data_IF_747764922787
#
_entry.id   IF_747764922787
#
_cell.length_a   1.000
_cell.length_b   1.000
_cell.length_c   1.000
_cell.angle_alpha   90.00
_cell.angle_beta   90.00
_cell.angle_gamma   90.00
#
_symmetry.space_group_name_H-M   'P 1'
#
loop_
_entity.id
_entity.type
_entity.pdbx_description
1 polymer ?
#
# COMPACT_ATOMS: atom_id res chain seq x y z
N UNK A 1 -17.38 -7.75 10.48
CA UNK A 1 -16.64 -6.82 11.32
C UNK A 1 -16.26 -5.45 10.71
N UNK A 2 -15.90 -5.63 9.58
CA UNK A 2 -15.09 -4.68 8.66
C UNK A 2 -15.98 -3.55 8.28
N UNK A 3 -17.15 -3.50 7.69
CA UNK A 3 -18.26 -3.10 7.70
C UNK A 3 -19.03 -2.48 8.29
N UNK A 4 -18.89 -2.93 9.52
CA UNK A 4 -19.37 -2.53 10.82
C UNK A 4 -18.15 -1.09 11.15
N UNK A 5 -17.13 -1.52 11.41
CA UNK A 5 -16.05 -0.56 11.86
C UNK A 5 -16.36 0.95 10.73
N UNK A 6 -16.76 0.66 9.37
CA UNK A 6 -17.01 1.85 8.47
C UNK A 6 -17.88 2.63 8.98
N UNK A 7 -19.26 2.07 9.72
CA UNK A 7 -20.51 2.45 9.68
C UNK A 7 -20.37 3.61 11.16
N UNK A 8 -19.26 2.63 11.96
CA UNK A 8 -19.38 3.39 13.25
C UNK A 8 -17.70 3.21 13.75
N UNK A 9 -17.17 4.30 12.98
CA UNK A 9 -15.68 3.64 13.58
C UNK A 9 -15.23 4.01 15.08
N UNK A 10 -15.60 5.26 15.95
CA UNK A 10 -15.56 5.87 16.78
C UNK A 10 -15.72 4.01 17.83
N UNK A 11 -17.10 3.77 17.72
CA UNK A 11 -17.03 2.43 18.61
C UNK A 11 -16.35 1.15 18.43
N UNK A 12 -15.71 1.03 16.94
CA UNK A 12 -15.81 -0.10 16.59
C UNK A 12 -14.63 -0.71 17.13
N UNK A 13 -13.18 0.67 15.67
CA UNK A 13 -12.15 0.28 15.95
C UNK A 13 -11.09 -0.50 16.82
N UNK A 14 -11.55 0.32 17.78
CA UNK A 14 -10.55 -0.27 19.05
C UNK A 14 -11.04 -1.84 19.52
N UNK A 15 -12.16 -2.21 19.74
CA UNK A 15 -12.68 -3.65 19.67
C UNK A 15 -12.28 -4.35 18.28
N UNK A 16 -11.96 -3.74 17.45
CA UNK A 16 -11.77 -4.67 15.86
C UNK A 16 -10.08 -4.82 16.05
N UNK A 17 -9.35 -3.82 16.65
CA UNK A 17 -7.74 -4.38 16.14
C UNK A 17 -7.53 -5.85 16.57
N UNK A 18 -6.97 -6.64 16.17
CA UNK A 18 -5.82 -7.83 16.77
C UNK A 18 -4.37 -7.31 17.06
N UNK A 19 -3.79 -7.00 18.32
CA UNK A 19 -2.50 -7.53 18.41
C UNK A 19 -1.88 -8.52 17.85
N UNK A 20 -0.61 -8.64 17.05
CA UNK A 20 -0.06 -9.84 16.41
C UNK A 20 1.24 -9.38 17.13
N UNK A 21 1.69 -8.27 17.43
CA UNK A 21 3.22 -8.37 18.17
C UNK A 21 3.12 -7.06 19.02
N UNK A 22 4.13 -7.30 19.75
CA UNK A 22 4.32 -5.50 20.51
C UNK A 22 4.38 -4.09 19.17
N UNK A 23 3.58 -3.27 19.16
CA UNK A 23 3.71 -2.44 18.41
C UNK A 23 3.07 -2.65 16.89
N UNK A 24 2.45 -4.15 16.61
CA UNK A 24 2.68 -4.23 15.44
C UNK A 24 0.78 -5.15 15.54
N UNK A 25 -0.11 -4.56 15.03
CA UNK A 25 -1.40 -4.87 15.35
C UNK A 25 -2.16 -4.82 13.57
N UNK A 26 -3.40 -5.69 13.62
CA UNK A 26 -4.30 -5.32 12.22
C UNK A 26 -5.44 -5.47 12.67
N UNK A 27 -5.75 -4.29 11.74
CA UNK A 27 -7.62 -4.23 11.59
C UNK A 27 -8.02 -5.26 10.44
N UNK A 28 -8.75 -6.36 10.63
CA UNK A 28 -9.04 -7.60 9.46
C UNK A 28 -10.32 -6.69 8.87
N UNK A 29 -9.86 -7.04 7.56
CA UNK A 29 -10.77 -6.93 6.45
C UNK A 29 -11.77 -8.39 6.43
N UNK A 30 -12.93 -8.32 5.78
CA UNK A 30 -13.58 -9.47 5.28
C UNK A 30 -14.00 -9.38 3.47
N UNK A 31 -14.57 -10.60 3.38
CA UNK A 31 -15.10 -10.86 2.01
C UNK A 31 -16.89 -9.28 1.86
N UNK A 32 -17.35 -9.47 2.79
CA UNK A 32 -18.02 -8.46 2.78
C UNK A 32 -17.92 -6.78 2.39
N UNK A 33 -16.65 -6.64 2.40
CA UNK A 33 -15.73 -5.45 1.84
C UNK A 33 -17.03 -5.09 0.41
N UNK A 34 -17.06 -6.22 -0.66
CA UNK A 34 -17.70 -5.98 -1.65
C UNK A 34 -18.96 -5.26 -1.31
N UNK A 35 -19.97 -5.73 0.20
CA UNK A 35 -21.21 -4.50 0.20
C UNK A 35 -20.85 -3.14 0.79
N UNK A 36 -19.58 -2.67 0.89
CA UNK A 36 -19.42 -1.17 0.50
C UNK A 36 -20.19 -0.11 -0.42
N UNK A 37 -19.62 -1.08 -1.86
CA UNK A 37 -19.89 -0.35 -2.89
C UNK A 37 -21.75 -0.34 -3.03
N UNK A 38 -22.51 -1.13 -2.18
CA UNK A 38 -23.79 -0.96 -2.97
C UNK A 38 -23.96 -0.09 -1.24
N UNK A 39 -23.45 -0.04 -0.40
CA UNK A 39 -24.07 0.34 0.74
C UNK A 39 -23.53 2.19 0.75
N UNK A 40 -22.31 2.64 0.05
CA UNK A 40 -21.91 3.79 0.10
C UNK A 40 -22.53 4.15 -1.64
N UNK A 41 -23.34 3.91 -2.66
CA UNK A 41 -23.70 4.12 -3.53
C UNK A 41 -24.81 5.56 -3.28
N UNK A 42 -24.00 6.39 -4.21
CA UNK A 42 -24.93 7.57 -4.35
C UNK A 42 -24.47 8.32 -2.93
N UNK A 43 -23.50 7.96 -1.77
CA UNK A 43 -23.28 8.73 -0.71
C UNK A 43 -21.20 9.50 -0.96
N UNK A 44 -20.89 10.32 -1.19
CA UNK A 44 -19.82 10.50 -1.89
C UNK A 44 -18.96 11.25 -0.71
N UNK A 45 -19.76 11.69 0.23
CA UNK A 45 -19.27 11.94 1.53
C UNK A 45 -18.77 10.74 2.18
N UNK A 46 -19.79 9.58 2.80
CA UNK A 46 -19.56 8.38 3.16
C UNK A 46 -18.31 7.96 2.60
N UNK A 47 -18.48 7.59 0.88
CA UNK A 47 -17.27 7.00 0.57
C UNK A 47 -15.74 7.94 1.02
N UNK A 48 -16.18 9.24 0.61
CA UNK A 48 -14.66 10.21 1.14
C UNK A 48 -14.02 9.62 3.06
N UNK A 49 -15.00 10.00 3.61
CA UNK A 49 -14.81 9.81 5.17
C UNK A 49 -14.35 8.78 5.69
N UNK A 50 -14.54 7.17 4.99
CA UNK A 50 -15.24 6.13 5.85
C UNK A 50 -13.55 6.29 6.29
N UNK A 51 -12.81 5.62 5.69
CA UNK A 51 -11.01 5.29 5.62
C UNK A 51 -10.81 6.25 6.74
N UNK A 52 -10.68 7.59 6.20
CA UNK A 52 -10.13 9.03 6.79
C UNK A 52 -10.45 8.99 8.29
N UNK A 53 -12.02 8.65 8.68
CA UNK A 53 -12.64 8.65 10.24
C UNK A 53 -11.84 7.15 10.62
N UNK A 54 -11.57 6.18 10.32
CA UNK A 54 -10.71 4.78 10.53
C UNK A 54 -9.24 5.64 11.21
N UNK A 55 -8.56 5.88 10.34
CA UNK A 55 -7.07 6.64 10.41
C UNK A 55 -7.07 7.23 11.76
N UNK A 56 -8.37 7.92 11.88
CA UNK A 56 -7.99 9.26 13.00
C UNK A 56 -9.08 8.25 14.12
N UNK A 57 -9.11 7.04 14.30
CA UNK A 57 -9.92 6.64 15.56
C UNK A 57 -8.18 5.73 15.62
N UNK A 58 -7.55 5.54 15.08
CA UNK A 58 -6.37 5.03 14.91
C UNK A 58 -5.50 5.35 15.56
N UNK A 59 -5.17 7.01 15.26
CA UNK A 59 -4.16 7.97 15.58
C UNK A 59 -4.40 8.28 16.67
N UNK A 60 -5.66 8.40 17.35
CA UNK A 60 -6.41 8.56 18.75
C UNK A 60 -5.83 7.27 19.61
N UNK A 61 -5.60 6.16 18.97
CA UNK A 61 -5.03 4.77 19.76
C UNK A 61 -3.73 5.04 20.12
N UNK A 62 -2.57 6.06 19.39
CA UNK A 62 -1.31 5.72 19.86
C UNK A 62 -0.61 5.05 18.27
N UNK A 63 -1.52 5.12 17.68
CA UNK A 63 -0.66 4.47 16.05
C UNK A 63 -0.12 6.01 14.94
N UNK A 64 1.13 5.33 15.16
CA UNK A 64 1.75 6.26 14.30
C UNK A 64 2.47 6.41 12.76
N UNK A 65 2.08 4.45 12.54
CA UNK A 65 2.00 4.46 10.72
C UNK A 65 0.90 3.54 10.88
N UNK A 66 -0.25 3.79 9.68
CA UNK A 66 -0.92 2.82 9.14
C UNK A 66 -0.77 2.75 7.61
N UNK A 67 -0.40 1.36 7.54
CA UNK A 67 -0.72 0.82 6.06
C UNK A 67 -1.64 0.07 5.94
N UNK A 68 -2.41 0.40 4.55
CA UNK A 68 -3.78 0.25 4.22
C UNK A 68 -3.59 -0.95 2.48
N UNK A 69 -3.48 -2.12 2.69
CA UNK A 69 -3.38 -3.32 1.68
C UNK A 69 -5.21 -2.97 1.00
N UNK A 70 -4.77 -2.65 -0.08
CA UNK A 70 -5.96 -2.20 -1.15
C UNK A 70 -5.88 -3.49 -2.44
N UNK A 71 -7.74 -3.27 -2.29
CA UNK A 71 -7.70 -4.81 -3.76
C UNK A 71 -7.31 -4.01 -5.59
N UNK A 72 -6.89 -4.91 -5.90
CA UNK A 72 -6.51 -4.16 -7.58
C UNK A 72 -7.57 -3.94 -7.88
N UNK A 73 -9.00 -3.71 -7.77
CA UNK A 73 -10.59 -2.82 -8.25
C UNK A 73 -10.57 -1.61 -7.82
N UNK A 74 -10.76 -0.71 -8.24
CA UNK A 74 -11.57 -0.11 -7.78
C UNK A 74 -12.93 -0.03 -7.49
N UNK A 75 -12.68 0.09 -5.94
CA UNK A 75 -13.85 0.27 -5.14
C UNK A 75 -14.34 1.02 -4.38
N UNK A 76 -15.42 1.42 -3.91
CA UNK A 76 -15.57 2.36 -2.37
C UNK A 76 -14.65 2.37 -1.28
N UNK A 77 -14.13 1.49 -1.17
CA UNK A 77 -12.83 1.26 -0.21
C UNK A 77 -11.80 1.68 -0.58
N UNK A 78 -11.33 1.23 -2.14
CA UNK A 78 -9.91 1.75 -2.06
C UNK A 78 -9.79 3.54 -2.50
N UNK A 79 -11.13 4.37 -3.03
CA UNK A 79 -11.28 5.71 -3.26
C UNK A 79 -11.72 5.69 -1.88
N UNK A 80 -11.67 5.50 -1.29
CA UNK A 80 -11.42 6.02 0.42
C UNK A 80 -10.20 5.95 1.23
N UNK A 81 -9.53 4.65 0.70
CA UNK A 81 -8.02 4.36 0.81
C UNK A 81 -7.10 5.92 0.07
N UNK A 82 -7.35 5.99 -0.83
CA UNK A 82 -6.26 7.08 -1.63
C UNK A 82 -6.98 8.39 -0.88
N UNK A 83 -8.55 8.62 -0.38
CA UNK A 83 -8.83 10.14 0.33
C UNK A 83 -7.97 10.44 1.57
N UNK A 84 -7.55 8.75 2.15
CA UNK A 84 -6.88 9.07 3.68
C UNK A 84 -5.60 9.02 3.68
N UNK A 85 -4.86 8.71 2.32
CA UNK A 85 -3.62 8.40 1.86
C UNK A 85 -3.09 9.87 2.06
N UNK A 86 -1.60 9.93 2.99
CA UNK A 86 -0.37 10.77 2.90
C UNK A 86 0.93 9.97 1.71
N UNK A 87 0.63 8.64 1.73
CA UNK A 87 1.67 8.50 0.63
C UNK A 87 1.07 7.07 -0.05
N UNK A 88 0.73 6.51 -1.56
CA UNK A 88 1.09 5.99 -2.14
C UNK A 88 2.06 5.30 -2.83
N UNK A 89 1.74 3.89 -2.41
CA UNK A 89 2.57 3.18 -3.04
C UNK A 89 2.33 1.72 -4.52
N UNK A 90 2.59 2.22 -5.25
CA UNK A 90 2.66 1.69 -6.55
C UNK A 90 3.49 0.36 -6.92
N UNK A 91 2.97 -0.89 -6.23
CA UNK A 91 4.20 -2.01 -6.73
C UNK A 91 3.79 -2.49 -8.19
N UNK A 92 4.92 -2.49 -8.70
CA UNK A 92 5.17 -3.18 -10.39
C UNK A 92 5.69 -4.38 -10.59
N UNK A 93 5.38 -5.27 -10.97
CA UNK A 93 6.18 -6.64 -11.55
C UNK A 93 6.98 -6.54 -12.81
N UNK A 94 7.74 -6.75 -12.98
CA UNK A 94 8.00 -7.06 -14.78
C UNK A 94 7.02 -7.61 -15.65
N UNK A 95 6.50 -8.98 -14.37
CA UNK A 95 5.48 -9.63 -15.33
C UNK A 95 4.51 -9.62 -15.44
N UNK A 96 4.49 -8.30 -15.09
CA UNK A 96 2.78 -7.62 -15.19
C UNK A 96 2.71 -6.24 -15.91
N UNK A 97 3.86 -6.07 -15.86
CA UNK A 97 4.26 -4.50 -16.05
C UNK A 97 3.78 -3.94 -17.40
N UNK A 98 2.62 -2.54 -17.46
CA UNK A 98 2.06 -2.31 -18.56
C UNK A 98 2.05 -0.62 -18.20
N UNK A 99 2.78 -0.05 -19.31
CA UNK A 99 3.01 1.60 -18.86
C UNK A 99 1.53 2.12 -19.15
N UNK A 100 0.15 1.12 -19.58
CA UNK A 100 -0.72 1.97 -19.76
C UNK A 100 -1.52 1.63 -18.72
N UNK A 101 -1.15 0.47 -17.86
CA UNK A 101 -2.00 0.18 -16.36
C UNK A 101 -1.48 1.12 -15.61
N UNK A 102 -0.25 1.91 -15.62
CA UNK A 102 0.40 2.77 -14.59
C UNK A 102 -0.11 4.01 -14.89
N UNK A 103 0.06 4.90 -15.80
CA UNK A 103 -0.95 5.48 -16.68
C UNK A 103 -2.60 5.87 -15.99
N UNK A 104 -3.25 5.02 -16.39
CA UNK A 104 -4.27 4.55 -15.52
C UNK A 104 -4.48 4.72 -14.18
N UNK A 105 -3.86 3.85 -13.62
CA UNK A 105 -3.66 4.37 -12.25
C UNK A 105 -3.25 5.64 -11.24
N UNK A 106 -1.93 6.09 -12.03
CA UNK A 106 -1.81 7.50 -12.08
C UNK A 106 -2.90 8.55 -12.19
N UNK A 107 -3.46 8.69 -13.02
CA UNK A 107 -4.79 9.35 -13.67
C UNK A 107 -6.16 9.13 -12.83
N UNK A 108 -6.40 7.62 -12.45
CA UNK A 108 -7.67 7.61 -11.12
C UNK A 108 -7.14 8.29 -9.65
N UNK A 109 -5.89 7.84 -9.55
CA UNK A 109 -5.55 8.80 -8.14
C UNK A 109 -5.63 10.53 -8.36
N UNK A 110 -5.53 10.93 -9.44
CA UNK A 110 -5.53 12.14 -9.73
C UNK A 110 -6.94 12.64 -9.68
N UNK A 111 -7.87 11.67 -10.48
CA UNK A 111 -8.87 12.39 -10.70
C UNK A 111 -10.12 12.05 -9.27
N UNK A 112 -9.71 11.28 -8.86
CA UNK A 112 -10.34 10.98 -7.02
C UNK A 112 -10.03 12.42 -6.41
N UNK A 113 -8.55 12.57 -6.27
CA UNK A 113 -8.45 14.10 -5.52
C UNK A 113 -8.63 15.06 -5.73
N UNK A 114 -9.03 15.29 -7.18
CA UNK A 114 -9.74 16.54 -7.57
C UNK A 114 -11.19 16.23 -7.80
N UNK A 115 -11.89 15.44 -7.42
CA UNK A 115 -13.26 15.05 -7.51
C UNK A 115 -13.76 15.20 -5.56
N UNK A 116 -12.72 14.68 -5.10
CA UNK A 116 -13.11 14.96 -3.21
C UNK A 116 -12.30 16.43 -3.01
N UNK A 117 -11.33 17.22 -3.83
CA UNK A 117 -10.85 18.53 -3.85
C UNK A 117 -10.21 17.88 -2.58
N UNK A 118 -9.11 17.30 -2.72
CA UNK A 118 -8.28 16.63 -1.53
C UNK A 118 -6.65 17.10 -2.48
N UNK A 119 -5.38 17.60 -1.60
CA UNK A 119 -4.65 17.31 -2.24
C UNK A 119 -3.70 16.10 -2.66
N UNK A 120 -2.84 16.20 -3.18
CA UNK A 120 -2.81 14.82 -3.83
C UNK A 120 -1.45 14.47 -3.32
N UNK A 121 -1.94 12.84 -2.56
CA UNK A 121 -0.64 12.35 -2.07
C UNK A 121 0.66 12.21 -2.58
N UNK A 122 1.82 11.94 -1.94
CA UNK A 122 3.08 11.03 -2.35
C UNK A 122 2.73 9.83 -3.21
N UNK A 123 3.24 10.10 -4.40
CA UNK A 123 2.88 8.63 -5.38
C UNK A 123 4.62 7.93 -5.43
N UNK A 124 4.44 6.90 -4.77
CA UNK A 124 5.73 5.70 -4.90
C UNK A 124 5.60 4.72 -5.93
N UNK A 125 6.53 4.57 -7.53
CA UNK A 125 6.49 3.61 -7.94
C UNK A 125 7.49 2.86 -6.90
N UNK A 126 7.08 1.38 -6.42
CA UNK A 126 8.14 0.06 -6.15
C UNK A 126 8.10 -0.79 -6.98
N UNK A 127 9.25 -1.05 -7.62
CA UNK A 127 9.43 -2.20 -8.16
C UNK A 127 9.52 -3.30 -7.53
N UNK A 128 9.03 -4.61 -7.72
CA UNK A 128 8.95 -5.63 -6.92
C UNK A 128 9.23 -6.81 -7.42
N UNK A 129 9.58 -7.82 -7.34
CA UNK A 129 9.69 -9.08 -8.30
C UNK A 129 10.95 -9.41 -9.51
N UNK A 130 12.18 -7.88 -8.69
CA UNK A 130 13.43 -7.39 -9.81
C UNK A 130 13.85 -8.62 -10.09
N UNK A 131 14.36 -8.95 -10.99
CA UNK A 131 15.37 -10.21 -11.39
C UNK A 131 16.34 -8.92 -12.33
N UNK A 132 18.00 -8.64 -12.32
CA UNK A 132 18.15 -8.04 -12.90
C UNK A 132 19.19 -9.20 -14.09
N UNK A 133 18.45 -10.75 -14.14
CA UNK A 133 19.28 -11.49 -14.86
C UNK A 133 18.19 -11.70 -15.80
N UNK A 134 16.90 -11.43 -15.49
CA UNK A 134 16.04 -11.35 -16.81
C UNK A 134 15.67 -9.89 -17.59
N UNK A 135 15.96 -9.89 -19.12
CA UNK A 135 15.58 -9.01 -19.72
C UNK A 135 14.46 -8.11 -19.41
N UNK A 136 12.95 -8.71 -19.65
CA UNK A 136 12.17 -7.65 -19.14
C UNK A 136 12.09 -6.94 -18.28
N UNK A 137 12.46 -7.62 -17.02
CA UNK A 137 12.68 -6.61 -15.83
C UNK A 137 13.49 -4.96 -16.16
N UNK A 138 14.90 -5.60 -16.63
CA UNK A 138 15.69 -4.66 -17.36
C UNK A 138 14.73 -3.24 -17.74
N UNK A 139 14.25 -3.95 -19.32
CA UNK A 139 13.41 -3.12 -19.71
C UNK A 139 12.70 -2.33 -19.15
N UNK A 140 11.50 -3.08 -18.16
CA UNK A 140 10.50 -2.40 -17.56
C UNK A 140 10.93 -1.39 -16.80
N UNK A 141 12.19 -1.67 -16.03
CA UNK A 141 12.89 -0.75 -15.18
C UNK A 141 13.51 0.49 -15.91
N UNK A 142 14.09 0.54 -16.98
CA UNK A 142 14.22 1.20 -18.11
C UNK A 142 13.26 2.37 -18.32
N UNK A 143 11.99 1.79 -19.11
CA UNK A 143 10.84 2.61 -19.37
C UNK A 143 10.50 3.06 -18.77
N UNK A 144 10.18 2.82 -17.24
CA UNK A 144 9.98 3.83 -16.12
C UNK A 144 10.70 4.84 -16.07
N UNK A 145 12.12 4.46 -15.69
CA UNK A 145 13.34 5.22 -15.29
C UNK A 145 13.46 6.36 -16.68
N UNK A 146 13.07 6.31 -17.47
CA UNK A 146 13.29 7.08 -18.74
C UNK A 146 12.12 7.68 -19.01
N UNK A 147 11.10 7.67 -18.70
CA UNK A 147 9.57 8.15 -18.67
C UNK A 147 9.99 9.44 -17.87
N UNK A 148 9.32 10.74 -18.38
CA UNK A 148 9.82 11.64 -18.10
C UNK A 148 8.39 12.25 -17.41
N UNK A 149 7.56 11.21 -17.40
CA UNK A 149 6.24 11.35 -16.69
C UNK A 149 6.21 10.42 -15.17
N UNK A 150 7.17 9.85 -15.07
CA UNK A 150 6.79 8.52 -13.93
C UNK A 150 8.58 8.30 -13.11
N UNK A 151 9.65 8.55 -13.80
CA UNK A 151 10.96 8.73 -13.40
C UNK A 151 10.55 9.17 -12.09
N UNK A 152 9.98 10.45 -12.30
CA UNK A 152 10.13 11.22 -10.35
C UNK A 152 9.12 10.62 -9.55
N UNK A 153 8.33 9.51 -9.68
CA UNK A 153 7.43 8.88 -9.08
C UNK A 153 8.58 7.39 -8.33
N UNK A 154 9.64 7.32 -9.00
CA UNK A 154 10.31 6.17 -8.82
C UNK A 154 11.25 6.04 -7.74
N UNK A 155 11.04 5.12 -6.92
CA UNK A 155 11.22 4.65 -5.58
C UNK A 155 12.61 4.22 -5.66
N UNK A 156 13.34 4.84 -4.64
CA UNK A 156 14.56 4.78 -5.02
C UNK A 156 15.36 3.15 -4.73
N UNK A 157 14.69 2.11 -4.02
CA UNK A 157 15.01 0.89 -4.05
C UNK A 157 13.91 0.09 -4.61
N UNK A 158 14.48 -1.21 -4.88
CA UNK A 158 13.32 -2.07 -5.18
C UNK A 158 13.81 -3.45 -4.64
N UNK A 159 12.07 -4.21 -5.13
CA UNK A 159 12.41 -5.21 -4.29
C UNK A 159 12.61 -7.15 -5.30
N UNK A 160 13.87 -7.09 -5.00
CA UNK A 160 14.16 -8.31 -6.12
C UNK A 160 13.51 -9.45 -5.29
N UNK A 161 13.69 -10.63 -6.53
CA UNK A 161 13.03 -11.90 -6.75
C UNK A 161 13.90 -12.79 -5.33
N UNK A 162 13.45 -13.41 -4.69
CA UNK A 162 13.53 -14.02 -3.39
C UNK A 162 12.96 -15.21 -3.23
N UNK A 163 13.35 -16.20 -3.60
CA UNK A 163 12.87 -17.74 -3.11
C UNK A 163 12.50 -18.04 -1.42
N UNK A 164 13.14 -17.27 -1.03
CA UNK A 164 12.74 -17.62 0.75
C UNK A 164 10.98 -16.52 0.96
N UNK A 165 10.84 -15.78 0.22
CA UNK A 165 9.73 -14.83 0.64
C UNK A 165 7.89 -16.13 0.47
N UNK A 166 8.35 -16.58 -0.81
CA UNK A 166 7.35 -17.41 -0.65
C UNK A 166 6.97 -18.64 0.51
N UNK A 167 8.57 -18.77 1.07
CA UNK A 167 8.65 -20.08 1.81
C UNK A 167 8.18 -19.26 3.31
N UNK A 168 8.69 -18.48 3.14
CA UNK A 168 7.94 -17.35 4.53
C UNK A 168 6.50 -17.23 4.78
N UNK A 169 5.52 -16.40 3.76
CA UNK A 169 4.57 -16.47 3.93
C UNK A 169 3.55 -18.08 3.80
N UNK A 170 4.19 -19.11 3.36
CA UNK A 170 3.69 -20.63 3.54
C UNK A 170 3.72 -21.01 5.00
N UNK A 171 4.86 -20.29 5.81
CA UNK A 171 4.59 -20.64 7.27
C UNK A 171 3.90 -19.85 8.13
N UNK A 172 3.41 -18.62 7.68
CA UNK A 172 2.64 -17.66 8.12
C UNK A 172 3.44 -16.86 9.02
N UNK A 173 4.92 -16.68 8.53
CA UNK A 173 6.29 -16.08 9.04
C UNK A 173 6.31 -14.88 8.45
N UNK A 174 7.15 -13.42 9.14
CA UNK A 174 7.67 -12.55 8.28
C UNK A 174 9.46 -12.82 7.72
N UNK A 175 9.54 -11.99 6.75
CA UNK A 175 10.95 -12.43 6.16
C UNK A 175 12.08 -12.48 7.35
N UNK A 176 11.40 -11.38 8.28
CA UNK A 176 12.55 -11.21 9.37
C UNK A 176 12.84 -11.75 10.27
N UNK A 177 11.77 -12.89 10.67
CA UNK A 177 11.53 -14.02 11.50
C UNK A 177 12.68 -14.80 11.32
N UNK A 178 13.22 -15.44 10.65
CA UNK A 178 13.65 -16.60 10.47
C UNK A 178 14.82 -16.62 9.30
N UNK A 179 15.04 -15.45 8.43
CA UNK A 179 15.46 -15.79 6.71
C UNK A 179 16.85 -14.45 7.21
N UNK A 180 17.75 -14.78 7.77
CA UNK A 180 18.90 -13.91 8.53
C UNK A 180 19.51 -13.51 7.21
N UNK A 181 19.63 -14.29 5.64
CA UNK A 181 21.03 -14.07 4.82
C UNK A 181 19.86 -14.07 3.54
N UNK A 182 19.12 -12.87 3.55
CA UNK A 182 18.04 -13.08 2.47
C UNK A 182 17.80 -11.56 1.56
N UNK A 183 18.16 -11.67 0.35
CA UNK A 183 17.98 -10.10 -0.65
C UNK A 183 16.80 -9.62 -0.42
N UNK A 184 15.73 -10.47 -0.13
CA UNK A 184 14.60 -9.22 0.14
C UNK A 184 14.27 -9.19 1.40
N UNK A 185 14.86 -9.91 2.80
CA UNK A 185 15.04 -9.09 4.02
C UNK A 185 15.51 -7.43 3.63
N UNK A 186 17.43 -7.22 3.25
CA UNK A 186 17.67 -6.25 3.03
C UNK A 186 16.76 -5.19 1.93
N UNK A 187 16.42 -5.87 0.85
CA UNK A 187 15.26 -4.95 0.22
C UNK A 187 14.05 -4.54 0.96
N UNK A 188 13.62 -4.92 1.63
CA UNK A 188 12.50 -4.61 2.35
C UNK A 188 12.88 -3.62 3.95
N UNK A 189 14.07 -4.28 4.55
CA UNK A 189 14.63 -2.69 5.83
C UNK A 189 14.91 -1.62 5.21
N UNK A 190 15.33 -1.45 3.26
CA UNK A 190 15.81 -0.11 3.18
C UNK A 190 14.82 0.58 2.25
N UNK A 191 13.58 -0.39 2.16
CA UNK A 191 12.26 0.27 1.52
C UNK A 191 11.69 0.87 2.78
N UNK A 192 11.71 0.32 4.04
CA UNK A 192 10.88 0.55 5.29
C UNK A 192 11.80 1.90 6.01
N UNK A 193 12.76 1.45 5.94
CA UNK A 193 13.69 3.23 6.43
C UNK A 193 13.99 4.37 5.24
N UNK A 194 14.05 4.03 4.04
CA UNK A 194 13.67 5.18 3.04
C UNK A 194 12.12 5.63 3.26
N UNK A 195 11.27 4.94 3.21
CA UNK A 195 9.84 5.51 3.56
C UNK A 195 9.55 6.20 4.87
N UNK A 196 10.23 5.89 5.66
CA UNK A 196 10.08 6.33 7.09
C UNK A 196 11.01 7.54 7.30
N UNK A 197 11.63 8.08 6.04
CA UNK A 197 12.91 9.05 5.84
C UNK A 197 13.85 8.25 7.37
N UNK A 198 14.00 6.97 7.80
CA UNK A 198 15.28 6.75 8.82
C UNK A 198 16.17 6.78 7.77
N UNK A 199 17.35 7.72 8.48
CA UNK A 199 18.90 7.35 7.52
C UNK A 199 19.39 6.36 7.81
N UNK A 200 19.71 5.83 6.41
CA UNK A 200 20.53 4.44 6.97
C UNK A 200 21.98 5.29 7.26
N UNK A 201 22.83 4.73 8.83
CA UNK A 201 24.09 5.20 8.81
C UNK A 201 24.79 4.51 8.36
N UNK A 202 25.93 4.65 7.26
CA UNK A 202 26.56 4.04 6.52
C UNK A 202 27.71 4.09 7.79
N UNK A 203 27.72 2.82 8.15
CA UNK A 203 28.78 2.34 9.05
C UNK A 203 30.36 2.55 8.00
#
# INVERSE_FOLDING_TARGET
VFLDVYKDPVKRVKSSIIEIEPNLSILPSSLNNGLLDAEFSGKPDRIKNSVVNVCAELKKLGFSLIVIDCSPSLSASVISSVCASDTIVIPVGSDIFSRRGLELTVAEIKSICATFNLPLPAIKILFSKYDGREKLSLEALTEVAQDSTFSKYLFPCMIRTCSELPKAAKNGETIFANFKNCTAREDYDMYARTILGIQTVTD
#
